data_IF_485423826687
#
_entry.id   IF_485423826687
#
_cell.length_a   1.000
_cell.length_b   1.000
_cell.length_c   1.000
_cell.angle_alpha   90.00
_cell.angle_beta   90.00
_cell.angle_gamma   90.00
#
_symmetry.space_group_name_H-M   'P 1'
#
loop_
_entity.id
_entity.type
_entity.pdbx_description
1 polymer ?
#
# COMPACT_ATOMS: atom_id res chain seq x y z
N UNK A 1 -22.37 -9.90 2.85
CA UNK A 1 -21.68 -11.22 3.59
C UNK A 1 -19.71 -10.68 4.23
N UNK A 2 -19.96 -9.74 5.26
CA UNK A 2 -18.62 -9.41 5.81
C UNK A 2 -18.03 -11.02 6.62
N UNK A 3 -16.71 -10.63 6.12
CA UNK A 3 -15.45 -11.80 6.20
C UNK A 3 -14.88 -11.43 7.50
N UNK A 4 -15.40 -12.92 8.48
CA UNK A 4 -14.18 -12.17 9.79
C UNK A 4 -13.11 -12.57 9.70
N UNK A 5 -12.24 -11.80 10.29
CA UNK A 5 -10.43 -12.17 10.31
C UNK A 5 -10.08 -13.24 11.36
N UNK A 6 -8.96 -14.45 10.83
CA UNK A 6 -8.78 -15.08 11.93
C UNK A 6 -7.32 -14.76 12.96
N UNK A 7 -7.78 -15.23 14.09
CA UNK A 7 -6.83 -14.85 15.57
C UNK A 7 -5.50 -14.21 15.12
N UNK A 8 -4.96 -14.80 14.55
CA UNK A 8 -3.38 -14.02 13.90
C UNK A 8 -3.36 -13.16 12.93
N UNK A 9 -4.69 -13.02 11.99
CA UNK A 9 -5.14 -11.45 11.69
C UNK A 9 -5.63 -10.35 12.20
N UNK A 10 -6.50 -10.94 13.47
CA UNK A 10 -6.80 -9.85 14.41
C UNK A 10 -5.79 -9.56 15.61
N UNK A 11 -4.45 -10.09 15.80
CA UNK A 11 -3.73 -9.80 16.73
C UNK A 11 -2.61 -8.40 15.58
N UNK A 12 -2.17 -9.06 14.83
CA UNK A 12 -1.52 -8.31 13.43
C UNK A 12 -2.64 -6.70 13.34
N UNK A 13 -4.02 -6.94 13.35
CA UNK A 13 -4.54 -5.62 13.13
C UNK A 13 -4.56 -4.78 14.54
N UNK A 14 -4.53 -5.34 15.81
CA UNK A 14 -4.25 -4.34 16.81
C UNK A 14 -3.00 -3.82 17.21
N UNK A 15 -2.09 -4.43 16.92
CA UNK A 15 -0.65 -4.15 16.84
C UNK A 15 -0.56 -3.12 15.73
N UNK A 16 -0.90 -2.66 14.71
CA UNK A 16 -1.50 -1.85 13.97
C UNK A 16 -1.64 -0.94 14.16
N UNK A 17 -2.71 -0.82 15.06
CA UNK A 17 -3.98 0.35 15.64
C UNK A 17 -3.12 0.47 16.44
N UNK A 18 -1.88 0.08 17.37
CA UNK A 18 -1.54 0.83 18.82
C UNK A 18 -0.35 1.39 18.05
N UNK A 19 0.24 1.26 16.84
CA UNK A 19 1.53 1.49 16.49
C UNK A 19 0.93 3.31 15.59
N UNK A 20 -0.20 2.99 14.67
CA UNK A 20 -0.32 4.10 14.35
C UNK A 20 -1.02 5.33 15.52
N UNK A 21 -1.66 4.99 16.51
CA UNK A 21 -1.84 5.82 17.85
C UNK A 21 -1.22 6.49 18.09
N UNK A 22 0.28 5.82 18.48
CA UNK A 22 1.29 6.38 19.29
C UNK A 22 2.64 7.20 18.02
N UNK A 23 2.39 6.78 16.83
CA UNK A 23 3.32 7.30 16.51
C UNK A 23 2.94 7.54 15.04
N UNK A 24 3.71 8.78 14.40
CA UNK A 24 3.41 9.89 13.58
C UNK A 24 3.88 8.78 12.20
N UNK A 25 5.54 8.15 12.31
CA UNK A 25 6.09 7.58 11.47
C UNK A 25 6.92 6.02 12.28
N UNK A 26 6.32 5.62 11.49
CA UNK A 26 6.92 4.10 11.80
C UNK A 26 7.05 3.31 10.51
N UNK A 27 7.79 1.92 10.77
CA UNK A 27 8.50 0.94 10.57
C UNK A 27 7.59 -0.48 10.97
N UNK A 28 6.87 -1.40 10.56
CA UNK A 28 6.75 -2.70 11.49
C UNK A 28 6.52 -4.00 10.13
N UNK A 29 6.46 -5.30 10.81
CA UNK A 29 6.69 -6.55 10.32
C UNK A 29 5.75 -7.15 10.32
N UNK A 30 4.64 -7.36 10.09
CA UNK A 30 3.61 -7.92 10.04
C UNK A 30 3.98 -9.33 8.93
N UNK A 31 4.24 -10.38 9.96
CA UNK A 31 4.56 -11.63 9.50
C UNK A 31 3.42 -12.47 9.44
N UNK A 32 2.74 -13.19 8.65
CA UNK A 32 1.51 -14.24 8.55
C UNK A 32 1.88 -15.51 7.76
N UNK A 33 1.74 -16.84 8.06
CA UNK A 33 1.85 -18.11 7.46
C UNK A 33 1.55 -17.97 6.03
N UNK A 34 1.96 -18.58 5.15
CA UNK A 34 1.67 -18.72 3.82
C UNK A 34 -0.14 -18.63 3.76
N UNK A 35 -0.87 -17.91 3.24
CA UNK A 35 -2.25 -18.48 3.00
C UNK A 35 -2.53 -17.98 4.21
N UNK A 36 -2.24 -17.25 4.89
CA UNK A 36 -2.77 -16.43 6.10
C UNK A 36 -3.79 -15.50 6.33
N UNK A 37 -3.71 -14.78 4.66
CA UNK A 37 -4.77 -13.85 4.33
C UNK A 37 -4.05 -12.68 4.59
N UNK A 38 -2.32 -12.67 4.38
CA UNK A 38 -1.63 -10.90 4.75
C UNK A 38 -2.72 -9.96 4.03
N UNK A 39 -2.58 -10.28 2.90
CA UNK A 39 -3.67 -9.16 2.15
C UNK A 39 -4.51 -8.61 2.51
N UNK A 40 -5.64 -9.57 3.04
CA UNK A 40 -6.85 -9.37 3.49
C UNK A 40 -6.72 -8.40 5.09
N UNK A 41 -5.49 -8.93 5.32
CA UNK A 41 -5.12 -7.98 6.97
C UNK A 41 -5.08 -6.63 6.35
N UNK A 42 -4.15 -6.78 5.39
CA UNK A 42 -3.39 -5.02 5.36
C UNK A 42 -4.46 -4.01 5.04
N UNK A 43 -4.94 -4.95 3.73
CA UNK A 43 -5.78 -4.03 2.88
C UNK A 43 -7.31 -3.65 3.89
N UNK A 44 -8.00 -4.45 4.82
CA UNK A 44 -8.77 -3.64 5.32
C UNK A 44 -8.44 -3.07 6.18
N UNK A 45 -7.26 -3.26 7.07
CA UNK A 45 -7.08 -2.22 7.82
C UNK A 45 -6.37 -0.78 7.16
N UNK A 46 -6.08 -0.78 5.74
CA UNK A 46 -5.23 -0.01 5.48
C UNK A 46 -6.83 1.07 4.52
N UNK A 47 -8.13 0.39 4.52
CA UNK A 47 -9.16 1.43 3.98
C UNK A 47 -9.98 1.89 5.32
N UNK A 48 -9.22 1.50 6.32
CA UNK A 48 -9.75 2.18 7.32
C UNK A 48 -8.77 3.26 7.90
N UNK A 49 -7.68 3.45 7.69
CA UNK A 49 -7.17 3.86 8.28
C UNK A 49 -6.38 4.82 7.07
N UNK A 50 -6.41 4.40 6.63
CA UNK A 50 -6.02 5.31 4.91
C UNK A 50 -6.42 5.65 4.53
N UNK A 51 -7.46 5.09 3.28
CA UNK A 51 -8.14 5.18 2.16
C UNK A 51 -9.45 6.48 3.16
N UNK A 52 -9.86 5.56 3.95
CA UNK A 52 -11.17 6.65 4.65
C UNK A 52 -10.56 7.78 5.53
N UNK A 53 -9.58 8.11 5.31
CA UNK A 53 -8.97 9.39 5.40
C UNK A 53 -8.45 9.95 4.71
N UNK A 54 -8.57 10.04 3.54
CA UNK A 54 -8.22 10.62 2.69
C UNK A 54 -6.66 10.72 2.57
N UNK A 55 -5.48 9.33 2.86
CA UNK A 55 -4.52 9.22 3.50
C UNK A 55 -3.86 8.58 2.44
N UNK A 56 -2.86 8.90 1.36
CA UNK A 56 -2.24 7.79 -0.06
C UNK A 56 -1.86 6.48 0.52
N UNK A 57 -2.15 5.86 -0.18
CA UNK A 57 -0.94 4.19 -0.29
C UNK A 57 0.08 4.17 -1.53
N UNK A 58 0.87 3.42 -0.90
CA UNK A 58 1.83 3.07 -2.18
C UNK A 58 2.13 1.64 -1.67
N UNK A 59 1.72 0.61 -2.64
CA UNK A 59 1.66 -0.23 -2.09
C UNK A 59 2.51 -1.43 -3.51
N UNK A 60 3.88 -1.70 -2.94
CA UNK A 60 4.67 -2.73 -4.07
C UNK A 60 4.61 -3.69 -3.97
N UNK A 61 4.78 -4.31 -4.95
CA UNK A 61 5.00 -5.85 -5.28
C UNK A 61 5.84 -6.31 -6.24
N UNK A 62 6.20 -7.51 -6.15
CA UNK A 62 7.45 -8.12 -7.53
C UNK A 62 6.53 -8.86 -8.47
N UNK A 63 5.05 -9.60 -8.03
CA UNK A 63 4.94 -10.58 -9.53
C UNK A 63 3.51 -9.74 -9.58
N UNK A 64 3.05 -9.92 -11.08
CA UNK A 64 2.09 -9.25 -11.27
C UNK A 64 1.00 -9.85 -10.89
N UNK A 65 0.58 -11.10 -10.45
CA UNK A 65 -0.44 -11.76 -9.90
C UNK A 65 -0.68 -10.87 -8.76
N UNK A 66 0.24 -10.42 -7.75
CA UNK A 66 0.12 -10.16 -6.34
C UNK A 66 -0.44 -8.79 -6.54
N UNK A 67 -0.48 -7.97 -8.07
CA UNK A 67 -0.75 -6.97 -8.27
C UNK A 67 -2.27 -6.53 -8.45
N UNK A 68 -2.97 -7.81 -9.08
CA UNK A 68 -4.27 -8.17 -9.24
C UNK A 68 -4.91 -8.36 -7.67
N UNK A 69 -4.13 -9.10 -6.82
CA UNK A 69 -4.29 -9.80 -6.35
C UNK A 69 -4.93 -8.43 -5.36
N UNK A 70 -4.11 -7.53 -4.91
CA UNK A 70 -3.98 -6.60 -3.86
C UNK A 70 -5.02 -5.51 -4.15
N UNK A 71 -5.25 -5.13 -5.78
CA UNK A 71 -6.66 -4.55 -6.15
C UNK A 71 -7.48 -5.09 -5.89
N UNK A 72 -7.90 -6.19 -6.13
CA UNK A 72 -8.84 -7.18 -5.85
C UNK A 72 -9.31 -7.21 -4.28
N UNK A 73 -8.42 -7.22 -3.70
CA UNK A 73 -8.41 -7.10 -2.05
C UNK A 73 -9.44 -5.80 -1.87
N UNK A 74 -8.51 -4.83 -2.39
CA UNK A 74 -9.06 -3.44 -1.78
C UNK A 74 -10.83 -3.40 -2.16
N UNK A 75 -11.07 -3.57 -3.03
CA UNK A 75 -12.20 -3.50 -3.99
C UNK A 75 -13.40 -4.33 -2.89
N UNK A 76 -12.84 -5.55 -3.06
CA UNK A 76 -14.00 -6.74 -2.23
C UNK A 76 -13.89 -6.45 -0.99
N UNK A 77 -13.22 -5.70 0.20
CA UNK A 77 -13.66 -5.47 1.02
C UNK A 77 -13.78 -3.68 1.15
N UNK A 78 -14.17 -3.37 0.38
CA UNK A 78 -14.36 -1.87 0.78
C UNK A 78 -15.98 -1.62 0.84
N UNK A 79 -16.35 -2.05 1.93
CA UNK A 79 -18.13 -1.96 2.65
C UNK A 79 -17.94 -0.75 3.40
N UNK A 80 -19.04 -0.03 3.72
CA UNK A 80 -19.33 0.76 4.13
C UNK A 80 -19.15 1.29 5.24
N UNK A 81 -18.99 0.02 6.31
CA UNK A 81 -18.36 -0.17 7.76
C UNK A 81 -16.84 -0.21 7.50
N UNK A 82 -16.22 -0.35 6.20
CA UNK A 82 -14.45 -0.19 6.77
C UNK A 82 -14.28 1.65 6.21
N UNK A 83 -14.68 2.21 5.55
CA UNK A 83 -14.64 3.22 4.82
C UNK A 83 -16.37 4.30 5.12
N UNK A 84 -16.35 4.68 6.19
CA UNK A 84 -18.10 5.14 6.41
C UNK A 84 -18.12 6.60 6.17
N UNK A 85 -16.50 7.27 5.81
CA UNK A 85 -16.68 8.83 5.34
C UNK A 85 -16.01 8.74 3.92
N UNK A 86 -16.19 7.95 3.18
CA UNK A 86 -15.86 7.99 1.95
C UNK A 86 -17.00 7.02 1.10
N UNK A 87 -17.07 7.58 -0.14
CA UNK A 87 -18.27 6.77 -0.87
C UNK A 87 -17.41 5.98 -1.90
N UNK A 88 -16.18 6.63 -2.36
CA UNK A 88 -15.05 5.98 -3.26
C UNK A 88 -13.74 6.36 -3.14
N UNK A 89 -12.38 5.56 -3.64
CA UNK A 89 -11.46 5.77 -3.57
C UNK A 89 -10.77 5.35 -4.73
N UNK A 90 -9.50 5.93 -5.67
CA UNK A 90 -9.09 5.92 -6.92
C UNK A 90 -8.23 5.17 -6.61
N UNK A 91 -8.00 4.01 -7.59
CA UNK A 91 -7.04 3.31 -7.52
C UNK A 91 -6.01 3.27 -8.44
N UNK A 92 -4.74 2.98 -8.97
CA UNK A 92 -3.76 2.79 -10.34
C UNK A 92 -3.18 1.13 -10.09
N UNK A 93 -3.11 0.52 -10.75
CA UNK A 93 -2.00 -0.26 -11.17
C UNK A 93 -1.12 -0.01 -12.03
N UNK A 94 0.20 -0.34 -11.85
CA UNK A 94 1.43 0.48 -12.27
C UNK A 94 2.12 -1.24 -12.50
N UNK A 95 2.57 -1.65 -14.15
CA UNK A 95 3.73 -2.44 -14.45
C UNK A 95 3.81 -2.65 -15.86
N UNK A 96 4.35 -3.83 -15.98
CA UNK A 96 5.00 -3.79 -17.63
C UNK A 96 4.12 -4.66 -18.22
N UNK A 97 2.90 -5.01 -17.88
CA UNK A 97 1.42 -5.97 -18.21
C UNK A 97 0.87 -5.18 -19.12
N UNK A 98 0.52 -4.83 -20.35
CA UNK A 98 -0.70 -4.06 -21.68
C UNK A 98 -1.76 -4.22 -20.57
N UNK A 99 -2.52 -4.63 -19.55
CA UNK A 99 -3.51 -4.51 -18.93
C UNK A 99 -3.37 -3.75 -17.81
N UNK A 100 -1.91 -3.12 -17.46
CA UNK A 100 -1.70 -2.03 -16.38
C UNK A 100 -1.08 -0.93 -16.80
N UNK A 101 -1.77 -0.10 -16.02
CA UNK A 101 -1.04 1.27 -16.38
C UNK A 101 0.31 1.84 -16.51
N UNK A 102 1.14 2.48 -17.10
CA UNK A 102 2.50 2.88 -16.91
C UNK A 102 2.65 4.03 -15.94
N UNK A 103 4.12 4.26 -15.50
CA UNK A 103 3.86 5.31 -14.57
C UNK A 103 3.91 6.82 -14.92
N UNK A 104 3.84 7.27 -16.40
CA UNK A 104 3.22 8.21 -17.25
C UNK A 104 2.26 8.62 -16.51
N UNK A 105 1.16 7.37 -16.04
CA UNK A 105 -0.53 7.53 -16.00
C UNK A 105 -0.90 8.19 -14.37
N UNK A 106 0.59 7.39 -13.52
CA UNK A 106 0.33 8.39 -12.04
C UNK A 106 -0.35 9.85 -12.27
N UNK A 107 -1.49 9.51 -11.55
CA UNK A 107 -1.90 11.17 -10.98
C UNK A 107 -2.16 10.89 -9.77
N UNK A 108 -1.80 12.71 -9.80
CA UNK A 108 -1.60 13.33 -8.13
C UNK A 108 -2.77 13.51 -7.24
N UNK A 109 -4.40 12.74 -7.84
CA UNK A 109 -5.54 12.59 -7.47
C UNK A 109 -5.98 11.13 -6.86
N UNK A 110 -4.58 9.93 -7.61
CA UNK A 110 -5.09 8.98 -7.38
C UNK A 110 -4.58 8.31 -5.38
N UNK A 111 -5.56 7.69 -4.83
CA UNK A 111 -5.52 6.80 -3.51
C UNK A 111 -4.73 6.48 -3.34
N UNK A 112 -4.64 5.01 -4.02
CA UNK A 112 -3.88 4.02 -3.75
C UNK A 112 -3.27 3.63 -5.10
N UNK A 113 -1.63 3.66 -5.32
CA UNK A 113 -0.96 2.97 -6.13
C UNK A 113 -0.11 1.77 -5.70
N UNK A 114 -0.58 1.05 -6.64
CA UNK A 114 -0.11 -0.65 -6.89
C UNK A 114 1.01 -0.71 -8.17
N UNK A 115 2.07 -0.84 -7.35
CA UNK A 115 2.95 -0.53 -8.37
C UNK A 115 4.15 -1.88 -8.18
N UNK A 116 4.81 -2.39 -9.63
CA UNK A 116 5.35 -3.71 -9.37
C UNK A 116 7.10 -3.32 -9.16
N UNK A 117 7.47 -4.06 -8.88
CA UNK A 117 9.00 -3.88 -8.32
C UNK A 117 9.85 -2.87 -9.77
N UNK A 118 9.61 -4.03 -10.71
CA UNK A 118 10.26 -3.76 -12.51
C UNK A 118 10.13 -2.34 -12.82
N UNK A 119 8.54 -1.90 -12.59
CA UNK A 119 8.32 -0.43 -13.17
C UNK A 119 8.92 0.60 -12.09
N UNK A 120 9.13 0.29 -10.77
CA UNK A 120 9.78 1.14 -10.24
C UNK A 120 11.02 1.86 -10.07
N UNK A 121 11.95 0.71 -10.20
CA UNK A 121 12.87 0.56 -10.41
C UNK A 121 14.09 1.18 -10.84
N UNK A 122 13.54 1.76 -11.62
CA UNK A 122 14.30 2.68 -13.18
C UNK A 122 14.44 4.18 -12.22
N UNK A 123 15.45 5.01 -12.30
CA UNK A 123 15.13 6.51 -11.37
C UNK A 123 14.48 7.28 -11.77
N UNK A 124 14.18 7.41 -13.34
CA UNK A 124 13.12 8.08 -14.43
C UNK A 124 12.18 7.84 -13.65
N UNK A 125 11.58 6.36 -13.98
CA UNK A 125 10.13 5.99 -13.43
C UNK A 125 10.14 6.51 -11.69
N UNK A 126 11.30 6.19 -10.40
CA UNK A 126 10.42 6.89 -9.32
C UNK A 126 10.53 8.39 -9.26
N UNK A 127 10.75 9.07 -10.30
CA UNK A 127 10.95 10.86 -10.42
C UNK A 127 9.48 10.98 -10.60
N UNK A 128 8.55 9.68 -11.16
CA UNK A 128 7.43 10.01 -11.33
C UNK A 128 6.11 9.63 -10.52
N UNK A 129 7.23 9.68 -9.06
CA UNK A 129 6.04 9.71 -8.19
C UNK A 129 6.07 11.24 -7.49
N UNK A 130 7.03 12.01 -7.87
CA UNK A 130 7.27 13.37 -7.55
C UNK A 130 6.22 14.12 -7.26
N UNK A 131 4.81 14.23 -7.92
CA UNK A 131 3.91 15.04 -8.58
C UNK A 131 2.80 14.21 -7.78
N UNK A 132 2.72 12.85 -7.35
CA UNK A 132 2.04 12.33 -6.30
C UNK A 132 1.98 12.37 -5.02
N UNK A 133 3.19 12.36 -4.46
CA UNK A 133 3.50 12.76 -2.97
C UNK A 133 3.46 14.09 -2.69
N UNK A 134 3.80 15.02 -3.71
CA UNK A 134 3.34 16.50 -2.90
C UNK A 134 2.37 16.89 -2.97
N UNK A 135 2.54 17.81 -1.47
CA UNK A 135 1.38 17.72 -0.14
C UNK A 135 0.96 17.07 0.24
N UNK A 136 1.32 15.40 0.26
CA UNK A 136 1.36 15.05 1.42
C UNK A 136 1.90 15.00 2.57
N UNK A 137 1.20 15.19 3.58
CA UNK A 137 1.80 14.86 5.17
C UNK A 137 2.22 13.21 5.25
N UNK A 138 1.71 12.73 5.45
CA UNK A 138 1.23 10.85 5.42
C UNK A 138 1.72 10.10 4.01
N UNK A 139 2.08 9.13 4.31
CA UNK A 139 1.68 7.98 3.62
C UNK A 139 1.64 6.71 4.32
N UNK A 140 1.15 5.81 3.36
CA UNK A 140 1.45 4.33 3.97
C UNK A 140 2.15 3.48 2.75
N UNK A 141 3.10 2.94 3.09
CA UNK A 141 3.60 2.15 2.13
C UNK A 141 3.73 0.75 2.56
N UNK A 142 3.37 0.14 1.50
CA UNK A 142 3.38 -1.43 2.06
C UNK A 142 4.74 -2.13 0.91
N UNK A 143 5.30 -3.07 1.40
CA UNK A 143 5.83 -3.98 0.77
C UNK A 143 5.39 -5.11 0.18
N UNK A 144 5.13 -5.53 -0.65
CA UNK A 144 4.48 -7.15 -0.53
C UNK A 144 5.43 -8.56 -0.75
N UNK A 145 6.17 -9.67 0.10
CA UNK A 145 6.50 -10.12 -0.79
C UNK A 145 8.03 -9.78 -0.79
N UNK A 146 8.36 -9.27 0.36
CA UNK A 146 9.88 -8.48 0.56
C UNK A 146 10.87 -9.64 0.30
N UNK A 147 11.69 -10.47 -0.70
CA UNK A 147 12.96 -10.79 -0.77
C UNK A 147 14.11 -10.33 -0.74
N UNK A 148 14.92 -11.26 -0.45
CA UNK A 148 16.17 -10.62 -0.69
C UNK A 148 17.25 -10.65 -1.93
N UNK A 149 16.29 -11.04 -2.84
CA UNK A 149 16.71 -10.35 -3.87
C UNK A 149 16.08 -9.27 -4.81
N UNK A 150 15.08 -8.60 -3.91
CA UNK A 150 14.20 -7.33 -3.66
C UNK A 150 14.58 -6.20 -2.82
N UNK A 151 15.28 -7.19 -1.51
CA UNK A 151 15.45 -5.76 -0.97
C UNK A 151 16.20 -4.20 -1.31
N UNK A 152 17.12 -4.40 -1.97
CA UNK A 152 17.75 -3.37 -2.69
C UNK A 152 16.54 -2.12 -3.83
N UNK A 153 15.71 -2.85 -4.43
CA UNK A 153 15.20 -1.94 -5.44
C UNK A 153 14.31 -1.04 -4.09
N UNK A 154 13.69 -2.13 -2.99
CA UNK A 154 12.62 -1.77 -2.03
C UNK A 154 13.05 -0.46 -1.39
N UNK A 155 14.41 -1.05 -0.92
CA UNK A 155 14.84 0.25 0.05
C UNK A 155 15.30 1.79 -0.68
N UNK A 156 15.00 1.51 -1.90
CA UNK A 156 15.66 2.48 -2.72
C UNK A 156 14.37 3.66 -2.87
N UNK A 157 13.18 3.15 -3.09
CA UNK A 157 12.31 3.24 -3.15
C UNK A 157 11.40 4.16 -2.02
N UNK A 158 11.97 3.29 -0.58
CA UNK A 158 11.79 3.93 0.56
C UNK A 158 12.33 5.07 1.19
N UNK A 159 13.55 5.15 0.62
CA UNK A 159 14.50 6.03 0.50
C UNK A 159 13.63 7.56 0.37
N UNK A 160 13.33 7.49 -0.93
CA UNK A 160 13.06 8.03 -1.64
C UNK A 160 12.17 8.77 -1.19
N UNK A 161 10.38 8.03 -0.47
CA UNK A 161 9.51 8.41 0.00
C UNK A 161 9.47 9.27 1.32
N UNK A 162 10.82 8.42 1.82
CA UNK A 162 10.87 8.79 2.83
C UNK A 162 12.08 10.52 2.88
N UNK A 163 12.46 11.16 1.97
CA UNK A 163 13.05 12.53 1.52
C UNK A 163 11.64 13.26 1.04
N UNK A 164 11.09 12.66 0.47
CA UNK A 164 9.53 13.37 0.13
C UNK A 164 8.47 13.86 1.03
N UNK A 165 8.27 12.97 1.44
CA UNK A 165 7.18 13.06 2.94
C UNK A 165 7.19 12.97 4.34
N UNK A 166 6.96 13.82 4.51
CA UNK A 166 6.51 14.18 6.46
C UNK A 166 6.75 12.33 7.16
N UNK A 167 6.00 11.89 7.45
CA UNK A 167 5.56 11.03 8.01
C UNK A 167 5.16 9.65 7.05
N UNK A 168 6.45 8.45 7.02
CA UNK A 168 5.94 7.70 6.46
C UNK A 168 5.63 6.39 7.04
N UNK A 169 4.73 5.58 7.07
CA UNK A 169 4.33 4.60 7.97
C UNK A 169 4.35 3.56 6.86
N UNK A 170 5.18 2.29 7.44
CA UNK A 170 6.16 1.34 6.86
C UNK A 170 5.18 0.04 7.31
N UNK A 171 5.07 -1.00 6.86
CA UNK A 171 4.19 -1.67 6.68
C UNK A 171 4.93 -3.13 6.44
#
# INVERSE_FOLDING_TARGET
NTRHPYRHQLDALRALDRMDEENASYSTLVVLPTGGGKTYTASTWLLRHALDKKKKILWLAHRQTLLDQAAESFQKFAYAAEIPHISSFRYRIVSGSSNHDKTINIDPKDDLLIISKDSIGRASNLARLAPWLAGADDIFLVVDEAHHSTAKTYRRVIDYVKDKVAHVKLI
#
